data_IF_532411197482
#
_entry.id   IF_532411197482
#
_cell.length_a   1.000
_cell.length_b   1.000
_cell.length_c   1.000
_cell.angle_alpha   90.00
_cell.angle_beta   90.00
_cell.angle_gamma   90.00
#
_symmetry.space_group_name_H-M   'P 1'
#
loop_
_entity.id
_entity.type
_entity.pdbx_description
1 polymer ?
#
# COMPACT_ATOMS: atom_id res chain seq x y z
N UNK A 1 24.39 18.81 33.76
CA UNK A 1 25.25 19.32 32.12
C UNK A 1 24.82 17.81 31.27
N UNK A 2 25.11 16.28 31.85
CA UNK A 2 24.73 14.86 31.16
C UNK A 2 23.02 15.09 30.26
N UNK A 3 22.32 15.90 30.95
CA UNK A 3 20.82 15.44 30.96
C UNK A 3 20.91 15.96 29.18
N UNK A 4 21.14 17.17 28.60
CA UNK A 4 20.73 17.99 27.49
C UNK A 4 21.04 17.37 26.48
N UNK A 5 23.02 16.58 26.47
CA UNK A 5 23.46 16.12 25.11
C UNK A 5 22.72 14.95 25.15
N UNK A 6 21.95 14.01 26.17
CA UNK A 6 21.20 13.01 25.69
C UNK A 6 19.69 13.27 25.10
N UNK A 7 19.14 14.45 25.59
CA UNK A 7 18.00 14.58 24.86
C UNK A 7 18.29 14.86 23.01
N UNK A 8 19.12 15.80 23.36
CA UNK A 8 19.70 15.95 22.06
C UNK A 8 19.60 15.10 20.82
N UNK A 9 20.81 14.07 21.41
CA UNK A 9 20.80 12.82 20.37
C UNK A 9 19.44 12.13 20.22
N UNK A 10 18.21 11.96 20.78
CA UNK A 10 16.90 11.49 21.19
C UNK A 10 16.02 12.12 19.92
N UNK A 11 16.61 13.58 19.71
CA UNK A 11 15.42 14.08 19.05
C UNK A 11 16.15 13.89 17.71
N UNK A 12 17.82 14.22 17.88
CA UNK A 12 18.29 13.90 16.16
C UNK A 12 18.01 12.27 16.25
N UNK A 13 18.12 11.64 16.90
CA UNK A 13 17.61 9.76 16.03
C UNK A 13 16.01 9.50 15.84
N UNK A 14 15.28 10.32 16.56
CA UNK A 14 13.75 10.19 16.24
C UNK A 14 13.57 11.23 14.67
N UNK A 15 13.97 12.08 14.64
CA UNK A 15 14.14 12.87 13.29
C UNK A 15 14.86 12.62 12.35
N UNK A 16 15.79 11.49 12.40
CA UNK A 16 16.18 10.65 11.27
C UNK A 16 15.58 9.53 10.87
N UNK A 17 14.73 9.35 12.12
CA UNK A 17 13.66 7.61 11.71
C UNK A 17 12.48 8.40 10.82
N UNK A 18 12.17 9.45 11.29
CA UNK A 18 10.95 10.22 10.56
C UNK A 18 11.30 10.70 9.81
N UNK A 19 12.12 11.01 9.16
CA UNK A 19 12.59 11.31 7.78
C UNK A 19 12.87 10.69 6.74
N UNK A 20 13.32 9.21 7.42
CA UNK A 20 13.49 8.11 6.40
C UNK A 20 12.53 7.24 6.01
N UNK A 21 11.74 7.31 6.87
CA UNK A 21 10.05 6.64 6.88
C UNK A 21 9.42 7.64 5.65
N UNK A 22 9.38 8.71 6.09
CA UNK A 22 8.67 10.08 4.92
C UNK A 22 9.76 10.50 3.90
N UNK A 23 10.49 9.77 3.30
CA UNK A 23 11.76 9.60 2.19
C UNK A 23 10.92 8.44 1.25
N UNK A 24 10.41 6.72 1.94
CA UNK A 24 9.72 6.36 1.66
C UNK A 24 8.64 6.14 0.79
N UNK A 25 8.23 6.79 1.27
CA UNK A 25 6.48 7.48 0.80
C UNK A 25 6.20 8.67 -0.41
N UNK A 26 7.38 9.39 -0.43
CA UNK A 26 7.56 9.89 -1.54
C UNK A 26 8.51 9.92 -2.87
N UNK A 27 9.36 8.61 -2.67
CA UNK A 27 10.10 8.68 -3.71
C UNK A 27 8.83 7.48 -4.76
N UNK A 28 8.52 7.53 -6.07
CA UNK A 28 7.54 6.80 -6.78
C UNK A 28 8.85 5.61 -7.36
N UNK A 29 8.29 4.46 -6.73
CA UNK A 29 8.48 3.29 -7.17
C UNK A 29 8.59 2.89 -8.71
N UNK A 30 9.44 3.78 -9.12
CA UNK A 30 9.45 3.53 -10.99
C UNK A 30 9.42 2.03 -11.22
N UNK A 31 8.07 1.86 -12.04
CA UNK A 31 7.67 0.51 -12.07
C UNK A 31 9.01 -0.53 -12.91
N UNK A 32 10.04 0.12 -12.92
CA UNK A 32 11.40 -0.93 -13.13
C UNK A 32 12.18 -1.45 -11.65
N UNK A 33 11.21 -1.20 -10.46
CA UNK A 33 11.61 -1.74 -9.38
C UNK A 33 11.15 -2.87 -8.48
N UNK A 34 9.85 -3.34 -9.31
CA UNK A 34 9.10 -4.25 -8.70
C UNK A 34 9.08 -5.37 -9.27
N UNK A 35 9.91 -6.74 -8.42
CA UNK A 35 9.53 -7.90 -8.91
C UNK A 35 8.39 -8.36 -9.32
N UNK A 36 8.52 -9.67 -10.09
CA UNK A 36 7.06 -10.47 -10.66
C UNK A 36 5.88 -10.13 -9.75
N UNK A 37 6.40 -10.83 -8.70
CA UNK A 37 4.80 -11.24 -8.03
C UNK A 37 4.93 -10.02 -7.06
N UNK A 38 5.23 -8.74 -6.63
CA UNK A 38 4.88 -7.74 -6.74
C UNK A 38 4.15 -6.91 -7.68
N UNK A 39 4.40 -7.39 -8.81
CA UNK A 39 3.60 -6.67 -10.12
C UNK A 39 2.32 -6.97 -10.13
N UNK A 40 2.29 -8.61 -10.24
CA UNK A 40 1.20 -9.42 -10.24
C UNK A 40 -0.06 -8.90 -8.64
N UNK A 41 0.70 -8.72 -7.55
CA UNK A 41 -0.15 -7.95 -6.32
C UNK A 41 -0.42 -6.64 -6.80
N UNK A 42 0.12 -5.69 -7.24
CA UNK A 42 -0.17 -4.36 -7.85
C UNK A 42 -1.58 -4.57 -8.37
N UNK A 43 -1.52 -5.39 -9.55
CA UNK A 43 -2.71 -5.29 -10.38
C UNK A 43 -3.94 -6.07 -9.94
N UNK A 44 -4.00 -6.93 -9.04
CA UNK A 44 -5.05 -7.78 -7.43
C UNK A 44 -4.98 -6.44 -7.43
N UNK A 45 -4.62 -5.61 -6.28
CA UNK A 45 -4.93 -4.57 -5.43
C UNK A 45 -5.49 -3.45 -6.53
N UNK A 46 -4.72 -2.83 -7.54
CA UNK A 46 -5.41 -1.90 -8.44
C UNK A 46 -7.04 -2.52 -9.42
N UNK A 47 -6.94 -4.18 -9.53
CA UNK A 47 -9.03 -4.06 -9.71
C UNK A 47 -9.48 -4.17 -8.71
N UNK A 48 -9.26 -4.83 -7.28
CA UNK A 48 -9.72 -4.42 -6.33
C UNK A 48 -10.39 -2.76 -5.53
N UNK A 49 -9.40 -2.19 -5.66
CA UNK A 49 -9.70 -0.82 -5.60
C UNK A 49 -10.52 0.19 -6.96
N UNK A 50 -10.52 -0.41 -7.91
CA UNK A 50 -11.12 -0.39 -9.05
C UNK A 50 -13.06 -0.43 -8.47
N UNK A 51 -12.88 -1.66 -8.20
CA UNK A 51 -14.55 -2.02 -7.59
C UNK A 51 -14.86 -1.01 -6.81
N UNK A 52 -14.18 -0.50 -5.77
CA UNK A 52 -14.39 0.53 -4.69
C UNK A 52 -14.75 1.51 -4.97
N UNK A 53 -13.73 2.39 -6.45
CA UNK A 53 -14.10 3.26 -6.89
C UNK A 53 -15.08 3.51 -7.35
N UNK A 54 -15.92 2.25 -7.91
CA UNK A 54 -17.03 2.22 -9.14
C UNK A 54 -18.52 2.48 -7.75
N UNK A 55 -18.26 2.03 -6.62
CA UNK A 55 -19.02 2.05 -5.46
C UNK A 55 -18.65 2.41 -4.31
N UNK A 56 -18.36 4.11 -4.38
CA UNK A 56 -17.60 4.57 -3.22
C UNK A 56 -18.37 4.42 -2.36
N UNK A 57 -19.89 4.43 -2.09
CA UNK A 57 -20.59 4.53 -0.96
C UNK A 57 -21.13 3.12 -0.68
N UNK A 58 -21.26 2.26 -1.24
CA UNK A 58 -21.73 1.30 -1.09
C UNK A 58 -20.67 0.35 -0.34
N UNK A 59 -21.58 -0.98 0.73
CA UNK A 59 -21.22 -1.92 1.49
C UNK A 59 -20.98 -2.99 0.37
N UNK A 60 -19.95 -3.99 0.94
CA UNK A 60 -19.65 -4.89 0.00
C UNK A 60 -20.82 -5.90 -0.04
N UNK A 61 -21.95 -6.26 0.34
CA UNK A 61 -23.36 -6.65 0.50
C UNK A 61 -24.24 -5.91 -0.79
N UNK A 62 -23.70 -4.62 -0.84
CA UNK A 62 -24.74 -4.14 -1.81
C UNK A 62 -24.76 -3.73 -3.23
N UNK A 63 -22.85 -4.69 -3.12
CA UNK A 63 -22.54 -4.75 -4.66
C UNK A 63 -23.40 -5.30 -5.55
N UNK A 64 -23.14 -5.05 -6.82
CA UNK A 64 -23.81 -5.75 -7.95
C UNK A 64 -22.94 -6.85 -7.56
N UNK A 65 -24.34 -8.75 -8.00
CA UNK A 65 -23.55 -9.87 -7.84
C UNK A 65 -22.52 -10.60 -8.43
N UNK A 66 -22.31 -10.03 -9.09
CA UNK A 66 -21.03 -10.37 -10.17
C UNK A 66 -19.54 -9.28 -9.86
N UNK A 67 -20.05 -8.16 -9.47
CA UNK A 67 -18.83 -7.47 -8.42
C UNK A 67 -18.24 -8.34 -7.62
N UNK A 68 -19.54 -8.67 -6.29
CA UNK A 68 -19.25 -8.98 -4.82
C UNK A 68 -18.38 -10.12 -5.24
N UNK A 69 -18.60 -11.01 -6.40
CA UNK A 69 -17.90 -12.42 -6.81
C UNK A 69 -16.49 -11.80 -7.11
N UNK A 70 -16.80 -11.26 -7.66
CA UNK A 70 -15.22 -10.48 -8.46
C UNK A 70 -14.50 -9.94 -7.23
N UNK A 71 -15.00 -9.51 -6.28
CA UNK A 71 -14.00 -8.80 -5.31
C UNK A 71 -13.73 -9.35 -3.85
N UNK A 72 -14.50 -10.79 -3.64
CA UNK A 72 -14.29 -12.16 -3.17
C UNK A 72 -13.41 -12.83 -3.94
N UNK A 73 -13.01 -13.19 -5.37
CA UNK A 73 -12.25 -13.95 -5.35
C UNK A 73 -10.83 -13.07 -5.49
N UNK A 74 -10.73 -11.29 -5.99
CA UNK A 74 -9.55 -10.74 -5.73
C UNK A 74 -8.64 -10.89 -4.03
N UNK A 75 -9.84 -10.75 -3.36
CA UNK A 75 -9.65 -10.89 -1.61
C UNK A 75 -8.73 -12.22 -1.76
N UNK A 76 -9.66 -13.17 -2.12
CA UNK A 76 -8.69 -14.73 -1.75
C UNK A 76 -7.09 -14.45 -2.02
N UNK A 77 -7.10 -14.01 -3.66
CA UNK A 77 -5.76 -13.97 -4.29
C UNK A 77 -4.47 -12.93 -3.93
N UNK A 78 -5.54 -12.00 -3.40
CA UNK A 78 -4.79 -11.17 -2.55
C UNK A 78 -4.09 -11.62 -0.88
N UNK A 79 -4.73 -11.81 -0.14
CA UNK A 79 -4.49 -12.55 0.88
C UNK A 79 -3.20 -14.32 0.56
N UNK A 80 -4.06 -14.91 -0.77
CA UNK A 80 -3.09 -16.40 -0.60
C UNK A 80 -1.72 -15.81 -1.36
N UNK A 81 -1.89 -15.27 -2.56
CA UNK A 81 -0.69 -14.51 -3.13
C UNK A 81 0.02 -13.77 -2.82
N UNK A 82 -0.29 -12.70 -2.03
CA UNK A 82 -0.09 -11.23 -2.03
C UNK A 82 0.65 -10.89 -0.48
N UNK A 83 -0.52 -11.30 0.48
CA UNK A 83 0.03 -11.35 2.22
C UNK A 83 0.65 -12.43 2.61
N UNK A 84 0.26 -13.39 1.86
CA UNK A 84 1.39 -14.58 2.62
C UNK A 84 2.61 -14.64 2.35
N UNK A 85 3.37 -13.80 1.08
CA UNK A 85 3.99 -14.14 0.37
C UNK A 85 5.07 -12.77 0.46
N UNK A 86 4.75 -11.85 0.39
CA UNK A 86 5.95 -10.77 0.47
C UNK A 86 5.41 -10.47 2.01
N UNK A 87 6.94 -9.30 2.42
CA UNK A 87 7.11 -8.05 3.43
C UNK A 87 5.95 -7.47 3.29
N UNK A 88 5.83 -7.20 4.31
CA UNK A 88 4.35 -6.25 5.35
C UNK A 88 5.03 -4.69 4.62
N UNK A 89 6.21 -4.74 4.38
CA UNK A 89 6.96 -3.55 3.77
C UNK A 89 6.50 -3.17 2.38
N UNK A 90 6.71 -4.68 1.33
CA UNK A 90 6.20 -4.73 0.07
C UNK A 90 4.67 -4.36 -0.14
N UNK A 91 3.65 -4.68 0.92
CA UNK A 91 2.65 -4.86 0.42
C UNK A 91 1.89 -3.40 1.06
N UNK A 92 2.73 -2.65 2.19
CA UNK A 92 2.52 -1.31 2.11
C UNK A 92 2.48 -0.37 0.83
N UNK A 93 3.67 -0.55 0.38
CA UNK A 93 4.19 -0.25 -1.01
C UNK A 93 3.38 -0.39 -1.92
N UNK A 94 2.73 -1.55 -2.44
CA UNK A 94 2.23 -1.58 -3.18
C UNK A 94 0.09 -0.64 -2.95
N UNK A 95 0.09 -0.91 -1.74
CA UNK A 95 -1.42 -0.32 -1.30
C UNK A 95 -1.01 1.46 -1.26
N UNK A 96 0.09 1.91 -1.68
CA UNK A 96 0.19 3.18 -1.91
C UNK A 96 -0.10 3.39 -2.93
N UNK A 97 0.76 2.71 -3.52
CA UNK A 97 0.93 3.18 -5.41
C UNK A 97 -0.48 3.03 -5.89
N UNK A 98 -1.55 1.93 -5.44
CA UNK A 98 -2.24 2.20 -6.03
C UNK A 98 -3.69 3.10 -5.53
N UNK A 99 -3.53 3.51 -4.43
CA UNK A 99 -4.09 4.65 -3.49
C UNK A 99 -3.83 6.42 -4.41
N UNK A 100 -2.31 6.28 -4.96
CA UNK A 100 -2.22 7.28 -5.63
C UNK A 100 -2.03 7.56 -7.16
N UNK A 101 -1.89 6.57 -7.69
CA UNK A 101 -1.94 6.21 -9.11
C UNK A 101 -3.53 6.35 -9.42
N UNK A 102 -4.44 6.15 -8.58
CA UNK A 102 -5.87 6.36 -8.69
C UNK A 102 -5.75 7.94 -8.39
N UNK A 103 -5.45 8.65 -7.82
CA UNK A 103 -5.37 9.68 -7.21
C UNK A 103 -4.99 10.82 -8.13
N UNK A 104 -4.03 10.25 -8.95
CA UNK A 104 -3.23 11.17 -10.04
C UNK A 104 -4.11 10.87 -11.19
N UNK A 105 -4.31 10.12 -11.53
CA UNK A 105 -5.63 9.69 -12.63
C UNK A 105 -4.54 8.61 -13.39
N UNK A 106 -3.74 8.62 -13.47
CA UNK A 106 -2.80 7.84 -14.02
C UNK A 106 -2.53 5.60 -13.68
#
# INVERSE_FOLDING_TARGET
MASILFLAIGIAVATALVASVAIQFLTPIADSGLSPLEKDCQQIANEGYRIHAMYPDSNPDELPNDDFKRLMYLDELWITQCVNALSAESIFNIVNNVERDFSSGE
#
